data_IF_783527018851
#
_entry.id   IF_783527018851
#
_cell.length_a   1.000
_cell.length_b   1.000
_cell.length_c   1.000
_cell.angle_alpha   90.00
_cell.angle_beta   90.00
_cell.angle_gamma   90.00
#
_symmetry.space_group_name_H-M   'P 1'
#
loop_
_entity.id
_entity.type
_entity.pdbx_description
1 polymer ?
#
# COMPACT_ATOMS: atom_id res chain seq x y z
N UNK A 1 23.14 15.51 14.70
CA UNK A 1 22.82 14.05 14.56
C UNK A 1 23.46 13.21 13.22
N UNK A 2 23.95 12.23 13.49
CA UNK A 2 24.64 11.21 12.67
C UNK A 2 23.91 9.84 13.13
N UNK A 3 23.82 9.31 11.81
CA UNK A 3 23.52 7.86 11.98
C UNK A 3 24.42 7.01 12.51
N UNK A 4 24.40 6.33 13.23
CA UNK A 4 25.10 5.21 14.10
C UNK A 4 25.74 4.06 14.17
N UNK A 5 23.96 3.17 13.82
CA UNK A 5 23.68 2.12 13.26
C UNK A 5 22.60 2.22 12.88
N UNK A 6 22.66 0.80 11.42
CA UNK A 6 21.36 0.64 10.79
C UNK A 6 21.53 -1.70 11.16
N UNK A 7 20.18 -1.80 11.70
CA UNK A 7 20.20 -3.33 11.84
C UNK A 7 18.74 -3.41 10.63
N UNK A 8 19.08 -4.91 9.96
CA UNK A 8 18.43 -5.04 9.20
C UNK A 8 17.95 -6.62 9.78
N UNK A 9 16.70 -7.10 9.43
CA UNK A 9 16.40 -8.67 9.74
C UNK A 9 15.40 -8.98 8.44
N UNK A 10 15.48 -9.91 8.91
CA UNK A 10 14.35 -10.90 8.19
C UNK A 10 12.68 -10.75 8.99
N UNK A 11 11.67 -10.74 8.48
CA UNK A 11 10.46 -10.26 9.30
C UNK A 11 9.26 -11.33 8.56
N UNK A 12 9.54 -12.23 9.00
CA UNK A 12 8.51 -12.80 8.32
C UNK A 12 7.24 -13.00 9.42
N UNK A 13 5.80 -12.80 8.78
CA UNK A 13 4.78 -12.74 9.39
C UNK A 13 3.66 -13.82 8.76
N UNK A 14 3.38 -14.91 9.37
CA UNK A 14 2.43 -15.71 9.14
C UNK A 14 0.92 -14.98 8.60
N UNK A 15 0.52 -15.89 7.91
CA UNK A 15 -0.18 -15.26 7.39
C UNK A 15 -2.29 -16.14 8.34
N UNK A 16 -3.38 -16.18 8.47
CA UNK A 16 -4.20 -17.03 9.06
C UNK A 16 -4.66 -17.87 8.04
N UNK A 17 -4.88 -17.41 6.89
CA UNK A 17 -5.15 -18.18 6.01
C UNK A 17 -4.20 -17.63 4.58
N UNK A 18 -4.09 -18.53 3.54
CA UNK A 18 -3.84 -18.11 2.30
C UNK A 18 -4.68 -17.08 1.80
N UNK A 19 -4.08 -15.98 1.21
CA UNK A 19 -4.34 -14.87 0.83
C UNK A 19 -4.15 -15.01 -1.37
N UNK A 20 -5.69 -14.89 -1.65
CA UNK A 20 -5.47 -14.95 -2.92
C UNK A 20 -6.13 -14.27 -3.77
N UNK A 21 -5.00 -13.63 -5.26
CA UNK A 21 -5.42 -12.37 -5.71
C UNK A 21 -5.49 -12.99 -7.17
N UNK A 22 -5.65 -12.82 -8.50
CA UNK A 22 -5.63 -13.15 -9.86
C UNK A 22 -3.77 -13.83 -10.52
N UNK A 23 -3.03 -13.04 -10.11
CA UNK A 23 -1.89 -12.94 -10.21
C UNK A 23 -0.99 -14.29 -9.32
N UNK A 24 -1.73 -14.36 -8.30
CA UNK A 24 -1.08 -15.60 -7.10
C UNK A 24 -2.00 -15.86 -5.92
N UNK A 25 -0.88 -16.80 -5.08
CA UNK A 25 -1.39 -16.79 -3.91
C UNK A 25 -0.30 -17.13 -2.71
N UNK A 26 -0.34 -15.67 -1.55
CA UNK A 26 0.62 -15.51 -0.30
C UNK A 26 0.31 -16.58 0.80
N UNK A 27 1.21 -16.71 1.46
CA UNK A 27 0.92 -17.83 2.40
C UNK A 27 1.78 -17.12 3.65
N UNK A 28 2.34 -16.10 3.16
CA UNK A 28 3.03 -15.34 4.36
C UNK A 28 3.46 -14.03 3.80
N UNK A 29 3.45 -13.37 4.66
CA UNK A 29 4.40 -11.85 4.49
C UNK A 29 6.14 -11.87 4.78
N UNK A 30 6.86 -12.08 3.78
CA UNK A 30 8.38 -12.60 4.06
C UNK A 30 8.91 -10.78 3.42
N UNK A 31 8.84 -9.57 4.68
CA UNK A 31 9.11 -8.76 4.75
C UNK A 31 10.54 -8.70 5.32
N UNK A 32 11.12 -7.16 5.33
CA UNK A 32 12.36 -6.46 5.64
C UNK A 32 12.06 -5.61 6.69
N UNK A 33 12.75 -5.82 7.76
CA UNK A 33 12.64 -4.90 8.78
C UNK A 33 13.73 -3.84 9.14
N UNK A 34 13.44 -2.57 8.78
CA UNK A 34 15.17 -2.21 9.06
C UNK A 34 14.42 -0.75 10.16
N UNK A 35 15.98 -1.36 11.18
CA UNK A 35 15.89 0.10 12.77
C UNK A 35 17.45 1.19 11.82
N UNK A 36 17.00 2.26 11.72
CA UNK A 36 18.36 3.13 12.29
C UNK A 36 18.21 3.91 13.37
N UNK A 37 18.97 3.71 14.16
CA UNK A 37 19.55 5.13 15.75
C UNK A 37 20.53 5.97 14.96
N UNK A 38 20.45 7.08 15.98
CA UNK A 38 21.29 7.72 15.96
C UNK A 38 22.09 8.05 16.95
N UNK A 39 23.27 9.30 17.02
CA UNK A 39 24.21 9.45 18.12
C UNK A 39 23.22 10.45 19.26
N UNK A 40 22.34 10.91 18.49
CA UNK A 40 21.62 11.62 19.74
C UNK A 40 20.05 11.38 20.29
N UNK A 41 19.58 10.20 19.90
CA UNK A 41 18.46 9.56 20.91
C UNK A 41 17.47 8.82 19.53
N UNK A 42 16.81 9.68 18.67
CA UNK A 42 15.59 9.17 17.92
C UNK A 42 16.46 8.08 16.98
N UNK A 43 15.48 6.59 17.33
CA UNK A 43 15.45 5.67 16.56
C UNK A 43 14.60 5.59 15.61
N UNK A 44 14.68 5.58 14.03
CA UNK A 44 13.21 4.68 13.20
C UNK A 44 13.04 4.03 12.34
N UNK A 45 12.14 3.22 12.60
CA UNK A 45 11.70 1.75 12.00
C UNK A 45 10.78 2.54 10.36
N UNK A 46 11.14 1.30 9.96
CA UNK A 46 11.03 1.12 8.47
C UNK A 46 10.43 -0.48 8.09
N UNK A 47 9.95 -0.27 7.25
CA UNK A 47 9.58 -2.14 6.88
C UNK A 47 9.75 -1.98 5.44
N UNK A 48 9.94 -3.04 4.23
CA UNK A 48 10.19 -3.44 3.04
C UNK A 48 8.82 -4.55 3.10
N UNK A 49 7.74 -4.50 2.42
CA UNK A 49 6.86 -5.99 1.94
C UNK A 49 7.18 -6.03 0.36
N UNK A 50 8.27 -6.79 -0.12
CA UNK A 50 8.25 -7.25 -1.38
C UNK A 50 7.11 -8.42 -2.12
N UNK A 51 6.28 -7.95 -2.95
CA UNK A 51 6.02 -8.72 -4.01
C UNK A 51 6.87 -9.54 -5.10
N UNK A 52 7.17 -10.22 -5.23
CA UNK A 52 7.46 -10.11 -6.60
C UNK A 52 7.10 -10.77 -7.95
N UNK A 53 5.33 -10.97 -8.03
CA UNK A 53 4.85 -10.63 -9.28
C UNK A 53 4.39 -9.50 -9.36
N UNK A 54 4.46 -8.57 -8.17
CA UNK A 54 4.39 -6.81 -8.88
C UNK A 54 5.32 -6.22 -8.90
N UNK A 55 6.08 -6.33 -7.77
CA UNK A 55 7.40 -5.25 -7.42
C UNK A 55 8.77 -5.97 -7.86
N UNK A 56 8.75 -7.37 -8.40
CA UNK A 56 10.09 -7.97 -9.02
C UNK A 56 11.03 -8.72 -7.88
N UNK A 57 10.88 -8.10 -6.48
CA UNK A 57 11.89 -8.12 -5.37
C UNK A 57 11.25 -9.40 -4.59
N UNK A 58 12.46 -9.70 -4.12
CA UNK A 58 11.99 -11.06 -2.81
C UNK A 58 12.90 -10.44 -1.69
N UNK A 59 12.33 -10.99 -0.57
CA UNK A 59 12.90 -11.31 0.81
C UNK A 59 14.72 -10.68 0.80
N UNK A 60 15.04 -11.85 -0.17
CA UNK A 60 16.49 -12.34 0.19
C UNK A 60 17.45 -10.81 -0.91
N UNK A 61 16.45 -10.49 -2.36
CA UNK A 61 17.16 -9.45 -3.08
C UNK A 61 16.92 -8.31 -1.61
N UNK A 62 15.77 -7.83 -1.37
CA UNK A 62 15.79 -6.71 -0.28
C UNK A 62 16.84 -6.26 0.85
N UNK A 63 17.13 -7.65 1.36
CA UNK A 63 18.17 -8.41 2.28
C UNK A 63 19.41 -7.77 1.68
N UNK A 64 19.81 -7.61 0.49
CA UNK A 64 21.00 -7.80 -0.64
C UNK A 64 21.04 -6.01 -0.85
N UNK A 65 20.25 -5.74 -1.38
CA UNK A 65 19.94 -4.41 -1.07
C UNK A 65 20.04 -3.25 -0.15
N UNK A 66 19.59 -3.81 0.54
CA UNK A 66 19.62 -3.40 2.40
C UNK A 66 20.83 -2.99 3.09
N UNK A 67 22.06 -4.10 2.49
CA UNK A 67 23.45 -4.15 2.72
C UNK A 67 24.13 -2.98 2.17
N UNK A 68 23.86 -2.59 0.99
CA UNK A 68 24.39 -1.58 -0.19
C UNK A 68 24.00 -0.05 0.61
N UNK A 69 22.69 0.22 1.01
CA UNK A 69 22.08 1.51 1.40
C UNK A 69 22.35 1.82 2.91
N UNK A 70 22.85 0.79 3.99
CA UNK A 70 23.06 0.63 5.10
C UNK A 70 24.60 1.30 5.05
N UNK A 71 25.65 0.83 3.96
CA UNK A 71 26.98 1.25 3.83
C UNK A 71 27.05 2.70 3.44
N UNK A 72 26.22 3.24 2.48
CA UNK A 72 25.82 4.63 1.82
C UNK A 72 25.30 5.44 2.94
N UNK A 73 24.29 4.95 4.03
CA UNK A 73 24.07 5.79 4.88
C UNK A 73 24.86 5.70 6.55
N UNK A 74 25.62 5.46 6.76
CA UNK A 74 26.65 4.85 7.93
C UNK A 74 27.12 6.46 8.17
N UNK A 75 27.03 7.21 9.43
CA UNK A 75 27.59 8.41 9.61
C UNK A 75 27.25 9.21 9.09
N UNK A 76 25.91 9.90 8.43
CA UNK A 76 25.39 10.55 7.56
C UNK A 76 24.36 11.22 8.86
N UNK A 77 23.94 12.32 8.37
CA UNK A 77 22.43 13.15 8.56
C UNK A 77 21.78 12.55 7.99
N UNK A 78 20.94 11.77 9.32
CA UNK A 78 19.25 11.06 9.31
C UNK A 78 18.28 11.99 8.09
N UNK A 79 18.24 13.53 8.64
CA UNK A 79 17.70 14.79 8.01
C UNK A 79 17.73 14.70 6.39
N UNK A 80 18.51 14.21 5.84
CA UNK A 80 19.06 14.46 4.26
C UNK A 80 18.78 13.49 3.52
N UNK A 81 17.32 13.08 3.85
CA UNK A 81 16.44 12.28 3.12
C UNK A 81 16.61 12.47 1.51
N UNK A 82 16.40 13.69 1.04
CA UNK A 82 16.30 13.94 -0.34
C UNK A 82 17.56 13.78 -1.06
N UNK A 83 18.96 13.71 -0.07
CA UNK A 83 20.28 13.07 -0.74
C UNK A 83 20.57 11.97 -0.66
N UNK A 84 20.18 11.31 0.24
CA UNK A 84 19.86 9.57 0.17
C UNK A 84 19.29 8.88 -0.82
N UNK A 85 17.98 9.70 -1.05
CA UNK A 85 17.15 8.69 -1.92
C UNK A 85 17.71 9.30 -3.52
N UNK A 86 18.38 10.40 -3.69
CA UNK A 86 19.33 10.79 -5.07
C UNK A 86 20.32 9.81 -5.32
N UNK A 87 20.67 9.43 -4.24
CA UNK A 87 22.18 8.64 -4.28
C UNK A 87 22.20 7.12 -4.35
N UNK A 88 20.98 6.60 -3.57
CA UNK A 88 20.56 5.42 -3.59
C UNK A 88 19.78 5.03 -4.92
N UNK A 89 19.21 5.92 -5.97
CA UNK A 89 19.09 5.96 -7.30
C UNK A 89 20.18 5.74 -8.06
N UNK A 90 21.68 6.12 -7.99
CA UNK A 90 22.41 5.93 -8.42
C UNK A 90 23.25 4.60 -8.10
N UNK A 91 22.99 4.62 -6.93
CA UNK A 91 23.67 2.97 -6.70
C UNK A 91 22.90 1.91 -7.01
N UNK A 92 21.81 1.91 -7.49
CA UNK A 92 20.90 1.01 -7.59
C UNK A 92 19.40 1.37 -8.14
N UNK A 93 19.03 0.52 -9.39
CA UNK A 93 17.89 1.19 -10.15
C UNK A 93 16.76 -0.07 -9.42
N UNK A 94 15.24 0.64 -9.73
CA UNK A 94 14.23 0.12 -9.11
C UNK A 94 14.45 -0.33 -7.55
N UNK A 95 14.28 -1.57 -7.22
CA UNK A 95 14.35 -1.72 -5.62
C UNK A 95 13.29 -1.05 -4.35
N UNK A 96 11.73 -0.98 -5.35
CA UNK A 96 11.02 0.44 -4.49
C UNK A 96 10.65 -0.21 -3.24
N UNK A 97 10.14 -1.26 -2.82
CA UNK A 97 10.28 -1.83 -1.27
C UNK A 97 11.40 -1.41 -0.09
N UNK A 98 12.44 -2.04 -0.61
CA UNK A 98 12.96 -1.49 0.10
C UNK A 98 13.82 -0.02 0.15
N UNK A 99 13.74 0.57 -0.76
CA UNK A 99 13.89 1.91 -0.36
C UNK A 99 13.04 2.51 0.24
N UNK A 100 11.39 1.84 0.60
CA UNK A 100 10.68 2.40 0.95
C UNK A 100 10.88 2.37 2.60
N UNK A 101 11.56 1.22 3.09
CA UNK A 101 11.48 0.65 4.46
C UNK A 101 12.88 1.84 4.92
N UNK A 102 13.45 2.04 4.09
CA UNK A 102 14.93 3.18 4.56
C UNK A 102 14.27 4.53 4.50
N UNK A 103 14.08 4.78 3.71
CA UNK A 103 12.36 6.31 3.85
C UNK A 103 11.57 6.69 4.81
N UNK A 104 11.04 5.30 5.04
CA UNK A 104 10.02 5.51 6.44
C UNK A 104 10.66 5.57 7.68
N UNK A 105 12.20 4.91 7.69
CA UNK A 105 13.12 5.49 8.59
C UNK A 105 13.44 6.69 9.42
N UNK A 106 13.60 6.54 8.00
CA UNK A 106 14.41 8.23 7.95
C UNK A 106 13.34 9.73 8.23
N UNK A 107 12.36 9.07 7.94
CA UNK A 107 10.87 10.34 8.16
C UNK A 107 10.55 9.84 9.15
N UNK A 108 10.67 8.86 10.39
CA UNK A 108 9.99 8.91 11.58
C UNK A 108 11.12 9.41 12.60
N UNK A 109 12.03 9.30 12.03
CA UNK A 109 13.63 10.15 12.66
C UNK A 109 12.87 11.65 13.24
N UNK A 110 12.66 11.92 11.35
CA UNK A 110 12.38 13.38 10.95
C UNK A 110 11.18 13.91 12.19
N UNK A 111 10.10 12.95 12.06
CA UNK A 111 9.01 13.46 12.95
C UNK A 111 9.44 13.39 14.31
N UNK A 112 10.65 12.95 15.05
CA UNK A 112 11.19 12.47 15.94
C UNK A 112 11.66 13.85 16.36
N UNK A 113 12.82 13.98 15.53
CA UNK A 113 13.47 15.34 15.80
C UNK A 113 12.69 16.93 16.11
N UNK A 114 11.79 16.58 15.07
CA UNK A 114 10.84 17.54 15.17
C UNK A 114 10.14 17.83 16.13
N UNK A 115 9.87 16.97 17.13
CA UNK A 115 8.58 16.55 18.05
C UNK A 115 7.43 16.57 17.68
N UNK A 116 7.28 16.07 16.72
CA UNK A 116 5.77 15.99 15.83
C UNK A 116 5.15 14.71 15.23
N UNK A 117 4.21 14.06 15.23
CA UNK A 117 3.49 12.62 14.55
C UNK A 117 3.83 13.56 12.74
N UNK A 118 4.40 12.36 11.99
CA UNK A 118 4.61 12.42 10.85
C UNK A 118 3.81 13.44 9.98
N UNK A 119 2.13 12.85 10.14
CA UNK A 119 1.47 13.58 9.04
C UNK A 119 1.20 15.01 9.47
N UNK A 120 1.57 15.25 10.62
CA UNK A 120 1.82 17.27 10.95
C UNK A 120 3.36 17.52 10.78
N UNK A 121 4.35 16.58 10.65
CA UNK A 121 5.75 17.03 10.21
C UNK A 121 5.62 17.26 8.49
N UNK A 122 4.47 16.91 7.97
CA UNK A 122 4.43 16.43 6.49
C UNK A 122 3.66 17.56 6.33
N UNK A 123 2.35 18.86 6.91
CA UNK A 123 1.50 19.60 6.84
C UNK A 123 0.44 19.00 6.66
N UNK A 124 -0.37 18.09 7.42
CA UNK A 124 -1.05 17.50 7.43
C UNK A 124 -1.88 18.20 9.11
N UNK A 125 -3.25 17.41 8.97
CA UNK A 125 -4.26 17.64 10.32
C UNK A 125 -4.51 16.26 10.66
N UNK A 126 -4.61 15.56 11.68
CA UNK A 126 -5.20 14.60 12.37
C UNK A 126 -6.72 14.04 11.57
N UNK A 127 -7.11 13.31 11.16
CA UNK A 127 -8.10 12.52 10.44
C UNK A 127 -8.60 11.39 11.04
N UNK A 128 -9.59 10.97 11.10
CA UNK A 128 -10.36 9.55 10.74
C UNK A 128 -10.37 8.93 9.26
N UNK A 129 -9.47 7.87 9.02
CA UNK A 129 -9.56 7.02 7.69
C UNK A 129 -10.96 6.37 7.73
N UNK A 130 -11.19 6.25 7.02
CA UNK A 130 -12.07 5.36 6.50
C UNK A 130 -11.69 4.48 5.59
N UNK A 131 -11.13 3.12 5.89
CA UNK A 131 -10.32 1.85 4.72
C UNK A 131 -11.86 0.90 4.47
N UNK A 132 -11.17 -0.29 3.24
CA UNK A 132 -12.00 -0.66 2.89
C UNK A 132 -11.48 -1.87 3.32
N UNK A 133 -11.72 -3.45 3.37
CA UNK A 133 -11.83 -4.62 3.84
C UNK A 133 -11.86 -5.47 2.64
N UNK A 134 -10.54 -6.42 2.18
CA UNK A 134 -10.60 -7.08 0.97
C UNK A 134 -11.46 -8.54 1.06
N UNK A 135 -11.88 -8.67 -0.02
CA UNK A 135 -12.34 -10.08 0.09
C UNK A 135 -11.74 -10.70 -0.99
N UNK A 136 -10.77 -11.48 -0.74
CA UNK A 136 -9.89 -12.58 -1.63
C UNK A 136 -10.45 -13.31 -2.57
N UNK A 137 -10.05 -13.94 -3.69
CA UNK A 137 -10.52 -14.64 -4.55
C UNK A 137 -11.45 -16.33 -4.29
N UNK A 138 -12.47 -16.37 -3.62
CA UNK A 138 -13.10 -17.76 -4.05
C UNK A 138 -14.34 -17.63 -4.54
N UNK A 139 -15.22 -18.59 -4.07
CA UNK A 139 -16.60 -18.96 -4.93
C UNK A 139 -17.17 -18.33 -4.58
N UNK A 140 -18.39 -17.46 -5.21
CA UNK A 140 -19.22 -16.35 -4.95
C UNK A 140 -19.73 -16.47 -3.47
N UNK A 141 -20.67 -17.42 -2.91
CA UNK A 141 -21.05 -17.91 -1.68
C UNK A 141 -20.05 -17.59 -0.32
N UNK A 142 -18.98 -18.18 -0.45
CA UNK A 142 -17.81 -17.61 0.33
C UNK A 142 -17.19 -16.32 0.66
N UNK A 143 -17.43 -15.87 -0.77
CA UNK A 143 -16.98 -14.01 -0.45
C UNK A 143 -17.87 -13.49 0.09
N UNK A 144 -19.60 -13.70 -0.39
CA UNK A 144 -20.57 -13.29 0.39
C UNK A 144 -20.78 -13.61 1.72
N UNK A 145 -20.29 -14.70 2.33
CA UNK A 145 -20.43 -14.98 3.50
C UNK A 145 -19.28 -13.75 4.25
N UNK A 146 -18.42 -14.17 3.77
CA UNK A 146 -16.82 -13.08 4.12
C UNK A 146 -17.70 -11.39 4.50
N UNK A 147 -17.75 -10.77 3.29
CA UNK A 147 -18.54 -9.82 3.26
C UNK A 147 -19.61 -9.02 4.03
N UNK A 148 -20.57 -10.34 4.89
CA UNK A 148 -21.44 -10.42 5.74
C UNK A 148 -20.98 -10.43 6.94
N UNK A 149 -19.89 -11.07 7.20
CA UNK A 149 -19.01 -10.63 8.11
C UNK A 149 -18.28 -9.34 8.56
N UNK A 150 -17.84 -8.77 7.35
CA UNK A 150 -16.93 -7.44 7.32
C UNK A 150 -18.23 -6.49 7.92
N UNK A 151 -19.22 -6.29 7.06
CA UNK A 151 -19.65 -5.62 7.71
C UNK A 151 -20.35 -5.63 8.83
N UNK A 152 -21.07 -6.64 9.67
CA UNK A 152 -21.34 -7.19 11.05
C UNK A 152 -20.20 -6.80 11.71
N UNK A 153 -18.78 -6.68 11.04
CA UNK A 153 -17.69 -6.47 11.81
C UNK A 153 -17.56 -4.45 11.70
N UNK A 154 -18.13 -3.68 11.17
CA UNK A 154 -18.93 -2.43 10.92
C UNK A 154 -17.89 -1.89 10.26
N UNK A 155 -17.58 -2.41 8.76
CA UNK A 155 -16.63 -1.77 7.19
C UNK A 155 -18.33 -1.42 6.77
N UNK A 156 -17.83 -0.51 5.89
CA UNK A 156 -18.51 0.14 5.21
C UNK A 156 -18.29 0.24 3.91
N UNK A 157 -16.91 -0.11 3.59
CA UNK A 157 -16.45 -0.18 2.08
C UNK A 157 -15.67 -1.97 2.16
N UNK A 158 -16.03 -2.09 1.05
CA UNK A 158 -15.36 -3.69 0.44
C UNK A 158 -15.04 -3.62 -0.53
N UNK A 159 -13.34 -4.20 -0.22
CA UNK A 159 -12.76 -4.12 -1.95
C UNK A 159 -12.84 -5.84 -2.64
N UNK A 160 -13.54 -5.99 -3.99
CA UNK A 160 -13.83 -7.71 -4.09
C UNK A 160 -12.24 -7.87 -4.93
N UNK A 161 -11.70 -9.11 -4.78
CA UNK A 161 -11.06 -9.51 -5.95
C UNK A 161 -11.83 -10.08 -6.48
N UNK A 162 -11.22 -9.34 -8.11
CA UNK A 162 -11.63 -10.55 -9.93
C UNK A 162 -10.55 -10.20 -10.67
N UNK A 163 -11.06 -10.84 -11.79
CA UNK A 163 -9.97 -10.70 -12.97
C UNK A 163 -9.43 -11.85 -13.40
N UNK A 164 -10.25 -13.20 -12.73
CA UNK A 164 -10.32 -14.99 -13.41
C UNK A 164 -10.66 -14.37 -15.02
N UNK A 165 -11.98 -14.77 -14.34
CA UNK A 165 -13.49 -15.58 -15.68
C UNK A 165 -14.64 -14.52 -15.26
N UNK A 166 -14.97 -13.57 -16.45
CA UNK A 166 -15.65 -12.30 -16.79
C UNK A 166 -17.21 -12.68 -15.83
N UNK A 167 -17.15 -13.60 -16.14
CA UNK A 167 -18.44 -14.48 -15.97
C UNK A 167 -18.82 -14.73 -14.35
N UNK A 168 -17.87 -15.22 -14.10
CA UNK A 168 -17.57 -15.66 -12.31
C UNK A 168 -17.07 -14.57 -11.53
N UNK A 169 -16.56 -13.56 -12.20
CA UNK A 169 -16.34 -12.42 -11.74
C UNK A 169 -17.75 -11.37 -11.16
N UNK A 170 -18.43 -12.05 -12.21
CA UNK A 170 -19.77 -10.82 -12.19
C UNK A 170 -20.92 -11.62 -11.19
N UNK A 171 -20.88 -12.87 -10.99
CA UNK A 171 -20.81 -13.89 -10.11
C UNK A 171 -21.21 -13.42 -8.82
N UNK A 172 -19.79 -13.52 -8.27
CA UNK A 172 -19.13 -12.89 -7.10
C UNK A 172 -19.53 -11.96 -6.47
N UNK A 173 -19.86 -11.02 -7.70
CA UNK A 173 -19.85 -9.25 -7.45
C UNK A 173 -22.22 -9.02 -7.07
N UNK A 174 -22.28 -9.89 -8.06
CA UNK A 174 -24.11 -10.16 -7.46
C UNK A 174 -24.00 -10.57 -6.33
N UNK A 175 -23.43 -12.19 -5.67
CA UNK A 175 -23.80 -12.38 -4.46
C UNK A 175 -23.31 -11.48 -3.46
N UNK A 176 -22.28 -11.12 -3.46
CA UNK A 176 -21.64 -10.24 -2.81
C UNK A 176 -22.98 -8.72 -2.44
N UNK A 177 -23.04 -8.04 -3.47
CA UNK A 177 -24.13 -7.03 -3.92
C UNK A 177 -25.54 -7.42 -2.86
N UNK A 178 -25.84 -8.57 -3.16
CA UNK A 178 -27.26 -8.84 -2.68
C UNK A 178 -27.11 -8.66 -0.99
N UNK A 179 -26.20 -9.63 -0.62
CA UNK A 179 -25.58 -9.77 0.85
C UNK A 179 -25.46 -8.23 1.70
N UNK A 180 -24.70 -7.04 0.68
CA UNK A 180 -23.92 -6.26 1.80
C UNK A 180 -25.10 -5.35 1.43
N UNK A 181 -26.20 -5.21 0.13
CA UNK A 181 -27.10 -4.14 0.22
C UNK A 181 -26.57 -2.96 -0.29
N UNK A 182 -27.26 -1.77 -0.65
CA UNK A 182 -26.97 -1.06 -1.10
C UNK A 182 -25.98 0.30 -0.95
N UNK A 183 -26.21 0.35 0.80
CA UNK A 183 -25.76 0.88 1.55
C UNK A 183 -23.69 1.10 1.72
N UNK A 184 -23.41 -0.51 1.02
CA UNK A 184 -21.87 -0.89 1.37
C UNK A 184 -21.28 -0.33 -0.23
N UNK A 185 -20.29 0.69 0.05
CA UNK A 185 -19.58 1.05 -0.91
C UNK A 185 -18.57 -0.15 -1.41
N UNK A 186 -18.39 -0.01 -2.93
CA UNK A 186 -17.72 -1.60 -3.41
C UNK A 186 -17.26 -0.87 -4.31
N UNK A 187 -15.78 -1.35 -4.37
CA UNK A 187 -14.84 -1.63 -5.58
C UNK A 187 -14.43 -2.89 -5.69
N UNK A 188 -13.71 -2.76 -7.27
CA UNK A 188 -13.06 -4.29 -7.27
C UNK A 188 -12.00 -4.09 -7.67
N UNK A 189 -11.41 -5.07 -7.79
CA UNK A 189 -9.30 -4.79 -8.03
C UNK A 189 -9.11 -6.86 -9.02
N UNK A 190 -9.13 -6.57 -10.33
CA UNK A 190 -8.78 -7.28 -11.35
C UNK A 190 -7.67 -7.74 -10.69
N UNK A 191 -6.66 -6.67 -10.79
CA UNK A 191 -4.74 -7.45 -10.10
C UNK A 191 -4.04 -7.71 -11.90
N UNK A 192 -4.22 -7.04 -12.77
CA UNK A 192 -4.29 -7.19 -14.36
C UNK A 192 -4.99 -8.42 -14.97
N UNK A 193 -6.03 -8.84 -14.39
CA UNK A 193 -6.42 -10.00 -14.99
C UNK A 193 -7.05 -10.08 -15.87
N UNK A 194 -7.32 -9.42 -16.48
CA UNK A 194 -8.12 -9.12 -17.52
C UNK A 194 -7.53 -8.79 -19.21
N UNK A 195 -8.15 -9.18 -20.43
CA UNK A 195 -7.58 -8.46 -21.68
C UNK A 195 -8.61 -6.97 -21.41
N UNK A 196 -8.55 -6.46 -22.60
CA UNK A 196 -8.97 -5.33 -22.69
C UNK A 196 -10.26 -5.55 -23.35
N UNK A 197 -10.92 -6.24 -24.29
CA UNK A 197 -12.35 -6.49 -24.43
C UNK A 197 -12.52 -7.26 -23.29
N UNK A 198 -12.34 -7.93 -22.44
CA UNK A 198 -13.07 -8.93 -21.66
C UNK A 198 -13.26 -7.96 -20.72
N UNK A 199 -12.51 -6.57 -20.02
CA UNK A 199 -12.37 -5.77 -18.88
C UNK A 199 -13.54 -4.81 -19.42
N UNK A 200 -13.92 -4.61 -20.86
CA UNK A 200 -14.91 -3.84 -21.43
C UNK A 200 -16.25 -4.58 -20.86
N UNK A 201 -16.31 -5.74 -21.43
CA UNK A 201 -17.64 -6.35 -21.78
C UNK A 201 -18.39 -7.02 -20.34
N UNK A 202 -16.87 -7.15 -19.03
CA UNK A 202 -16.93 -7.37 -17.90
C UNK A 202 -17.67 -6.02 -17.01
N UNK A 203 -16.78 -4.71 -17.21
CA UNK A 203 -17.58 -4.16 -16.50
C UNK A 203 -18.86 -3.20 -16.85
N UNK A 204 -19.25 -3.37 -18.23
CA UNK A 204 -20.24 -3.36 -18.86
C UNK A 204 -21.42 -4.16 -18.08
N UNK A 205 -20.93 -5.22 -17.67
CA UNK A 205 -22.24 -6.26 -17.33
C UNK A 205 -22.38 -5.27 -15.72
N UNK A 206 -21.49 -5.17 -14.93
CA UNK A 206 -20.80 -4.29 -13.55
C UNK A 206 -21.98 -3.86 -13.32
N UNK A 207 -22.11 -2.20 -14.18
CA UNK A 207 -22.48 -0.87 -14.13
C UNK A 207 -23.83 -0.61 -13.28
N UNK A 208 -24.10 -1.98 -13.51
CA UNK A 208 -26.09 -1.71 -12.62
C UNK A 208 -25.10 -1.77 -10.81
N UNK A 209 -24.39 -2.29 -10.46
CA UNK A 209 -24.11 -3.12 -9.20
C UNK A 209 -23.38 -1.85 -8.02
N UNK A 210 -23.19 -0.74 -8.96
CA UNK A 210 -22.29 0.81 -8.51
C UNK A 210 -21.53 0.42 -7.49
N UNK A 211 -20.47 0.48 -8.57
CA UNK A 211 -19.24 -0.38 -8.38
C UNK A 211 -18.33 0.98 -8.26
N UNK A 212 -17.49 1.75 -7.53
CA UNK A 212 -16.81 2.88 -7.32
C UNK A 212 -15.61 2.86 -8.35
N UNK A 213 -15.05 2.14 -8.04
CA UNK A 213 -14.07 1.75 -9.12
C UNK A 213 -13.55 0.65 -9.39
N UNK A 214 -12.93 0.25 -10.83
CA UNK A 214 -12.23 -0.69 -10.85
C UNK A 214 -10.45 -0.59 -10.92
N UNK A 215 -9.88 -1.26 -10.30
CA UNK A 215 -8.29 -1.23 -9.74
C UNK A 215 -7.70 -2.06 -11.04
N UNK A 216 -6.56 -1.83 -11.63
CA UNK A 216 -6.25 -2.17 -12.84
C UNK A 216 -6.59 -3.60 -13.42
N UNK A 217 -7.52 -2.88 -14.21
CA UNK A 217 -7.93 -4.45 -15.47
C UNK A 217 -7.45 -5.00 -15.95
N UNK A 218 -6.20 -4.08 -16.69
CA UNK A 218 -5.30 -4.81 -18.13
C UNK A 218 -4.01 -4.86 -17.28
N UNK A 219 -3.30 -5.55 -17.91
CA UNK A 219 -1.82 -5.72 -17.87
C UNK A 219 -1.22 -4.32 -17.48
N UNK A 220 0.01 -4.38 -16.74
CA UNK A 220 0.31 -2.90 -16.07
C UNK A 220 0.98 -2.22 -17.46
N UNK A 221 1.92 -3.07 -17.84
CA UNK A 221 2.16 -2.30 -19.35
C UNK A 221 1.28 -2.02 -20.35
N UNK A 222 0.25 -2.24 -20.49
CA UNK A 222 -1.04 -2.12 -21.23
C UNK A 222 -1.48 -0.15 -21.26
N UNK A 223 -0.89 0.58 -21.25
CA UNK A 223 -1.44 1.87 -20.73
C UNK A 223 -1.85 2.19 -22.12
N UNK A 224 -1.95 1.62 -23.52
CA UNK A 224 -2.91 1.70 -24.23
C UNK A 224 -4.55 1.16 -23.96
N UNK A 225 -4.30 0.23 -23.60
CA UNK A 225 -5.47 -0.76 -23.30
C UNK A 225 -6.03 -0.22 -22.41
N UNK A 226 -5.52 0.22 -21.16
CA UNK A 226 -5.58 0.59 -20.27
C UNK A 226 -6.92 1.86 -20.64
N UNK A 227 -6.12 2.66 -21.46
CA UNK A 227 -6.86 4.39 -21.87
C UNK A 227 -8.14 3.49 -22.37
N UNK A 228 -8.17 2.71 -22.85
CA UNK A 228 -9.21 2.21 -24.24
C UNK A 228 -10.23 1.44 -22.88
N UNK A 229 -10.14 1.09 -21.78
CA UNK A 229 -10.64 0.13 -20.67
C UNK A 229 -11.85 1.54 -20.44
N UNK A 230 -10.61 2.32 -19.71
CA UNK A 230 -11.17 3.95 -19.33
C UNK A 230 -12.46 4.59 -20.13
N UNK A 231 -11.99 4.69 -21.42
CA UNK A 231 -12.98 5.50 -22.25
C UNK A 231 -14.49 4.94 -22.78
N UNK A 232 -14.17 3.01 -22.17
CA UNK A 232 -15.06 2.59 -22.34
C UNK A 232 -16.08 2.24 -21.30
N UNK A 233 -15.51 2.12 -19.93
CA UNK A 233 -16.05 1.20 -18.75
C UNK A 233 -17.13 2.65 -18.51
N UNK A 234 -18.03 2.18 -17.73
CA UNK A 234 -19.12 2.85 -17.06
C UNK A 234 -18.79 3.02 -15.48
N UNK A 235 -17.86 2.15 -15.41
CA UNK A 235 -16.65 2.34 -14.04
C UNK A 235 -15.81 2.87 -14.25
N UNK A 236 -15.24 4.10 -13.33
CA UNK A 236 -14.09 4.39 -13.19
C UNK A 236 -13.02 3.38 -12.86
N UNK A 237 -11.77 4.17 -13.46
CA UNK A 237 -10.51 3.21 -13.66
C UNK A 237 -9.64 3.93 -12.59
N UNK A 238 -8.91 2.91 -11.74
CA UNK A 238 -7.86 3.38 -11.10
C UNK A 238 -6.62 2.73 -11.19
N UNK A 239 -5.42 2.90 -11.52
CA UNK A 239 -4.33 2.57 -12.07
C UNK A 239 -3.60 2.68 -10.39
N UNK A 240 -3.43 0.70 -10.24
CA UNK A 240 -2.22 0.25 -9.49
C UNK A 240 -1.07 -0.06 -9.99
N UNK A 241 -0.86 -1.50 -10.52
CA UNK A 241 0.48 -1.86 -10.94
C UNK A 241 1.23 -1.09 -11.97
N UNK A 242 0.20 -0.04 -12.84
CA UNK A 242 0.86 0.62 -13.92
C UNK A 242 1.66 2.18 -13.26
N UNK A 243 1.56 2.08 -11.77
CA UNK A 243 2.34 3.47 -11.47
C UNK A 243 2.97 2.65 -9.86
N UNK A 244 4.20 2.93 -10.42
CA UNK A 244 6.03 2.90 -9.65
C UNK A 244 6.31 4.17 -9.08
N UNK A 245 6.32 4.89 -9.69
CA UNK A 245 7.08 6.38 -9.64
C UNK A 245 6.31 7.61 -10.17
N UNK A 246 7.03 9.30 -9.84
CA UNK A 246 6.63 9.71 -10.59
C UNK A 246 6.36 10.01 -11.50
N UNK A 247 7.17 9.02 -12.56
CA UNK A 247 7.51 9.01 -13.76
C UNK A 247 5.99 8.46 -14.78
N UNK A 248 6.07 7.74 -13.78
CA UNK A 248 4.80 6.59 -14.49
C UNK A 248 3.42 7.64 -14.36
N UNK A 249 3.53 8.42 -13.21
CA UNK A 249 2.12 9.06 -12.76
C UNK A 249 1.86 10.51 -13.74
N UNK A 250 2.90 10.79 -14.16
CA UNK A 250 3.09 12.06 -15.46
C UNK A 250 2.85 10.76 -16.82
N UNK A 251 2.69 9.82 -17.03
CA UNK A 251 2.70 9.51 -18.28
C UNK A 251 1.44 8.16 -17.96
N UNK A 252 0.80 8.23 -16.84
CA UNK A 252 -0.89 7.82 -17.05
C UNK A 252 -1.46 9.45 -17.14
N UNK A 253 -1.36 10.41 -16.63
CA UNK A 253 -1.65 11.63 -16.93
C UNK A 253 -2.34 11.98 -18.08
N UNK A 254 -0.81 11.69 -18.74
CA UNK A 254 -0.89 12.27 -20.45
C UNK A 254 -1.37 11.34 -21.13
N UNK A 255 -1.26 10.16 -21.24
CA UNK A 255 -1.75 8.68 -21.54
C UNK A 255 -3.49 9.21 -21.58
N UNK A 256 -4.02 10.21 -20.15
CA UNK A 256 -6.14 9.70 -19.96
C UNK A 256 -6.01 9.02 -19.60
N UNK A 257 -5.14 7.61 -18.86
CA UNK A 257 -5.12 6.41 -18.84
C UNK A 257 -6.12 5.64 -17.40
N UNK A 258 -6.49 6.25 -16.84
CA UNK A 258 -7.51 6.27 -15.40
C UNK A 258 -7.87 7.50 -14.87
N UNK A 259 -8.64 7.54 -13.76
CA UNK A 259 -9.40 8.46 -13.33
C UNK A 259 -8.65 9.05 -11.79
N UNK A 260 -8.14 7.48 -11.39
CA UNK A 260 -7.46 7.65 -9.83
C UNK A 260 -6.05 6.78 -9.93
N UNK A 261 -5.38 7.25 -9.19
CA UNK A 261 -3.86 6.79 -8.85
C UNK A 261 -4.37 5.95 -7.38
N UNK A 262 -3.58 4.45 -7.02
CA UNK A 262 -3.22 3.87 -6.06
C UNK A 262 -1.71 4.21 -5.66
N UNK A 263 -1.50 4.61 -4.99
CA UNK A 263 -0.39 5.16 -4.05
C UNK A 263 0.31 3.95 -2.91
N UNK A 264 1.08 3.02 -3.11
CA UNK A 264 1.69 2.21 -2.40
C UNK A 264 2.89 2.33 -2.32
N UNK A 265 3.57 2.72 -0.72
CA UNK A 265 4.81 2.99 -0.59
C UNK A 265 5.60 1.98 -0.82
N UNK A 266 5.38 0.22 -0.79
CA UNK A 266 6.07 -0.66 -1.82
C UNK A 266 6.52 -0.62 -3.25
N UNK A 267 5.36 0.26 -3.60
CA UNK A 267 6.16 0.31 -5.31
C UNK A 267 6.68 1.82 -5.81
N UNK A 268 6.20 2.72 -5.05
CA UNK A 268 7.07 3.84 -4.90
C UNK A 268 8.06 4.96 -4.09
N UNK A 269 8.40 3.60 -3.38
CA UNK A 269 9.77 4.01 -2.74
C UNK A 269 9.88 4.57 -1.28
N UNK A 270 8.64 4.83 -0.90
CA UNK A 270 8.40 5.49 0.54
C UNK A 270 7.49 6.60 0.30
N UNK A 271 7.63 7.30 1.43
CA UNK A 271 7.03 8.76 1.92
C UNK A 271 6.98 9.65 0.95
N UNK A 272 8.47 9.94 0.81
CA UNK A 272 8.76 10.89 -0.21
C UNK A 272 8.05 11.19 -1.57
N UNK A 273 8.42 9.35 -2.49
CA UNK A 273 7.56 9.47 -4.23
C UNK A 273 6.11 9.22 -3.61
N UNK A 274 5.61 8.91 -2.75
CA UNK A 274 4.19 8.48 -2.65
C UNK A 274 3.62 10.84 -2.38
N UNK A 275 4.37 11.62 -1.83
CA UNK A 275 4.01 12.71 -1.98
C UNK A 275 3.99 12.82 -3.10
N UNK A 276 5.07 13.17 -3.88
CA UNK A 276 5.11 13.61 -5.55
C UNK A 276 4.20 12.73 -6.28
N UNK A 277 3.43 11.49 -6.12
CA UNK A 277 2.93 11.28 -6.93
C UNK A 277 1.22 11.94 -6.86
N UNK A 278 1.00 12.28 -5.11
CA UNK A 278 0.00 12.66 -4.79
C UNK A 278 -0.27 13.94 -5.62
N UNK A 279 0.95 15.26 -5.35
CA UNK A 279 0.95 16.36 -6.05
C UNK A 279 0.99 16.59 -7.50
N UNK A 280 1.28 15.41 -8.16
CA UNK A 280 0.95 15.13 -9.91
C UNK A 280 -0.57 14.38 -9.79
N UNK A 281 -1.13 13.93 -9.03
CA UNK A 281 -2.70 13.82 -9.25
C UNK A 281 -3.38 15.08 -8.90
N UNK A 282 -3.14 15.97 -8.08
CA UNK A 282 -3.87 17.06 -7.64
C UNK A 282 -3.52 17.95 -8.49
N UNK A 283 -2.75 18.16 -9.22
CA UNK A 283 -2.11 19.00 -10.31
C UNK A 283 -2.71 18.69 -11.63
N UNK A 284 -3.16 17.61 -12.07
CA UNK A 284 -3.71 17.08 -12.68
C UNK A 284 -5.39 16.79 -13.19
N UNK A 285 -5.93 17.51 -11.65
CA UNK A 285 -7.41 17.41 -11.22
C UNK A 285 -7.65 15.54 -10.77
N UNK A 286 -6.64 14.47 -10.69
CA UNK A 286 -7.45 13.65 -9.90
C UNK A 286 -6.98 13.17 -8.96
N UNK A 287 -7.95 11.98 -8.36
CA UNK A 287 -8.11 11.77 -7.03
C UNK A 287 -7.05 10.46 -6.57
N UNK A 288 -6.40 10.20 -5.62
CA UNK A 288 -5.50 9.43 -5.14
C UNK A 288 -6.19 8.19 -3.89
N UNK A 289 -5.65 6.75 -4.16
CA UNK A 289 -6.27 5.97 -3.02
C UNK A 289 -4.52 6.01 -2.30
N UNK A 290 -4.55 5.67 -0.97
CA UNK A 290 -3.15 5.35 -0.50
C UNK A 290 -4.00 3.38 -0.29
N UNK A 291 -2.62 2.10 -0.82
CA UNK A 291 -3.23 1.24 -0.62
C UNK A 291 -2.00 0.38 0.19
N UNK A 292 -1.77 -1.12 0.30
CA UNK A 292 -1.13 -1.82 0.41
C UNK A 292 -0.98 -3.17 -0.04
N UNK A 293 0.35 -3.56 0.35
CA UNK A 293 0.36 -5.06 0.02
C UNK A 293 -0.04 -5.88 1.04
N UNK A 294 0.80 -6.77 1.58
CA UNK A 294 0.71 -6.82 2.86
C UNK A 294 1.62 -6.77 4.11
N UNK A 295 1.59 -5.22 4.15
CA UNK A 295 2.43 -4.80 4.86
C UNK A 295 2.22 -5.09 6.68
N UNK A 296 2.22 -4.88 8.03
CA UNK A 296 2.49 -4.81 8.96
C UNK A 296 1.90 -3.46 9.26
N UNK A 297 1.44 -3.24 10.43
CA UNK A 297 0.81 -1.84 10.85
C UNK A 297 1.95 -1.11 11.07
N UNK A 298 3.41 -1.02 10.75
CA UNK A 298 4.58 -0.31 10.93
C UNK A 298 4.05 0.56 9.76
N UNK A 299 4.25 -0.68 8.47
CA UNK A 299 4.22 0.42 7.26
C UNK A 299 3.15 1.01 6.84
N UNK A 300 1.71 0.29 7.18
CA UNK A 300 0.39 0.85 6.96
C UNK A 300 0.29 2.32 7.80
N UNK A 301 0.85 2.16 8.94
CA UNK A 301 0.88 3.80 9.67
C UNK A 301 1.56 4.40 8.96
N UNK A 302 2.44 4.27 8.19
CA UNK A 302 3.15 5.44 7.43
C UNK A 302 2.27 6.15 6.42
N UNK A 303 1.66 4.65 5.61
CA UNK A 303 0.63 5.05 4.76
C UNK A 303 -0.28 6.32 5.10
N UNK A 304 -0.61 5.89 6.33
CA UNK A 304 -1.96 6.58 6.61
C UNK A 304 -1.42 7.79 7.44
N UNK A 305 -0.26 8.11 7.55
CA UNK A 305 0.03 9.76 7.45
C UNK A 305 0.34 10.09 6.63
N UNK A 306 0.73 9.34 5.42
CA UNK A 306 0.86 10.59 4.03
C UNK A 306 -0.42 10.77 3.62
N UNK A 307 -1.57 9.58 3.78
CA UNK A 307 -2.99 10.12 3.25
C UNK A 307 -3.57 11.36 4.23
N UNK A 308 -3.20 11.47 5.57
CA UNK A 308 -3.76 12.34 6.56
C UNK A 308 -2.99 14.03 6.02
N UNK A 309 -1.97 13.67 5.44
CA UNK A 309 -1.18 14.93 4.69
C UNK A 309 -1.77 15.61 3.24
N UNK A 310 -2.40 14.81 2.29
CA UNK A 310 -2.78 14.85 1.19
C UNK A 310 -4.12 14.72 1.15
N UNK A 311 -5.10 16.27 1.27
CA UNK A 311 -6.28 15.91 0.69
C UNK A 311 -7.09 15.78 -0.84
N UNK A 312 -6.23 15.30 -1.32
CA UNK A 312 -6.36 14.51 -2.48
C UNK A 312 -6.59 13.04 -2.51
N UNK A 313 -5.66 12.38 -2.01
CA UNK A 313 -5.87 10.71 -1.12
C UNK A 313 -7.00 11.09 -0.58
N UNK A 314 -8.01 10.23 -1.30
CA UNK A 314 -9.97 10.18 -0.98
C UNK A 314 -10.31 8.57 -0.12
N UNK A 315 -9.48 7.44 -0.83
CA UNK A 315 -9.25 6.23 -0.45
C UNK A 315 -8.39 5.89 0.06
N UNK A 316 -8.60 4.72 1.08
CA UNK A 316 -7.93 3.86 1.67
C UNK A 316 -7.94 2.52 2.13
N UNK A 317 -6.99 1.38 1.28
CA UNK A 317 -6.84 0.29 1.35
C UNK A 317 -5.82 -0.47 2.21
N UNK A 318 -5.92 -0.21 3.35
CA UNK A 318 -5.38 -0.51 4.71
C UNK A 318 -5.43 -1.31 5.41
N UNK A 319 -5.49 -2.51 4.88
CA UNK A 319 -6.16 -3.89 5.61
C UNK A 319 -5.60 -4.68 6.22
N UNK A 320 -4.12 -4.72 5.20
CA UNK A 320 -3.33 -6.14 5.24
C UNK A 320 -2.85 -6.64 6.53
N UNK A 321 -2.59 -5.69 7.37
CA UNK A 321 -2.63 -6.54 8.44
C UNK A 321 -3.92 -7.63 9.82
N UNK A 322 -5.11 -7.36 9.26
CA UNK A 322 -5.95 -8.07 9.53
C UNK A 322 -5.67 -9.42 9.23
N UNK A 323 -5.13 -9.81 8.14
CA UNK A 323 -4.79 -11.35 7.73
C UNK A 323 -3.78 -11.92 8.27
N UNK A 324 -2.91 -11.46 9.10
CA UNK A 324 -1.97 -11.64 9.77
C UNK A 324 -2.18 -12.44 10.71
N UNK A 325 -1.29 -13.42 11.18
CA UNK A 325 -1.82 -14.69 12.37
C UNK A 325 -1.37 -13.95 13.73
N UNK A 326 -0.19 -12.95 13.72
CA UNK A 326 0.51 -12.31 14.74
C UNK A 326 0.86 -10.75 14.67
N UNK A 327 0.59 -9.82 15.46
CA UNK A 327 0.97 -8.39 15.40
C UNK A 327 1.87 -8.04 15.93
N UNK A 328 2.98 -8.21 15.83
CA UNK A 328 4.15 -7.52 16.93
C UNK A 328 4.50 -6.28 16.50
N UNK A 329 3.84 -5.19 16.18
CA UNK A 329 3.47 -3.73 16.13
C UNK A 329 3.32 -2.91 17.60
N UNK A 330 4.06 -2.51 18.20
CA UNK A 330 3.67 -1.71 19.86
C UNK A 330 3.17 -0.41 18.68
N UNK A 331 1.35 0.50 19.47
CA UNK A 331 1.72 1.72 18.73
C UNK A 331 0.93 1.71 17.54
N UNK A 332 1.37 2.80 16.57
CA UNK A 332 0.74 2.98 15.12
C UNK A 332 -0.59 2.75 14.94
N UNK A 333 -1.07 2.87 13.88
CA UNK A 333 -2.77 3.23 13.47
C UNK A 333 -3.11 2.06 14.65
N UNK A 334 -4.49 2.42 14.63
CA UNK A 334 -5.36 1.34 15.06
C UNK A 334 -6.66 1.46 14.60
N UNK A 335 -7.05 0.69 14.07
CA UNK A 335 -8.06 -0.01 13.01
C UNK A 335 -9.85 -0.55 14.20
N UNK A 336 -10.80 0.15 14.30
CA UNK A 336 -12.00 -0.17 14.64
C UNK A 336 -13.01 0.26 13.76
N UNK A 337 -13.77 -1.29 13.47
CA UNK A 337 -15.21 -0.42 12.55
C UNK A 337 -14.99 -0.28 11.39
N UNK A 338 -13.55 -0.23 10.47
CA UNK A 338 -13.12 0.43 9.32
C UNK A 338 -12.87 1.74 9.65
N UNK A 339 -12.63 1.96 10.43
CA UNK A 339 -12.02 3.41 10.86
C UNK A 339 -10.41 3.37 11.58
N UNK A 340 -9.83 3.90 10.97
CA UNK A 340 -8.80 3.56 11.36
C UNK A 340 -7.97 5.59 12.11
N UNK A 341 -7.33 5.29 13.37
CA UNK A 341 -7.19 6.40 14.21
C UNK A 341 -5.45 6.20 13.93
N UNK A 342 -4.57 7.55 14.37
CA UNK A 342 -3.67 7.61 14.35
C UNK A 342 -2.77 8.14 15.50
N UNK A 343 -1.56 7.39 15.69
CA UNK A 343 -1.08 8.66 17.33
C UNK A 343 -0.95 9.57 17.18
N UNK A 344 -0.81 10.44 18.28
CA UNK A 344 -0.17 11.92 18.20
C UNK A 344 1.44 11.58 18.67
N UNK A 345 1.72 10.54 19.20
CA UNK A 345 3.26 10.90 19.44
C UNK A 345 4.04 11.08 17.89
N UNK A 346 5.62 11.80 18.26
CA UNK A 346 6.44 12.14 17.34
C UNK A 346 7.00 10.79 16.75
N UNK A 347 7.00 11.10 15.04
CA UNK A 347 7.25 10.36 14.00
C UNK A 347 6.08 9.41 13.47
N UNK A 348 6.78 8.03 13.46
CA UNK A 348 4.93 7.21 13.07
C UNK A 348 4.82 6.61 14.37
N UNK A 349 5.01 6.96 15.63
CA UNK A 349 4.34 6.34 16.77
C UNK A 349 4.29 5.12 16.98
N UNK A 350 5.25 4.38 16.45
CA UNK A 350 5.51 2.87 16.23
C UNK A 350 6.52 2.31 17.15
N UNK A 351 6.78 1.05 17.50
CA UNK A 351 7.43 0.71 17.99
C UNK A 351 7.85 -0.94 17.70
N UNK A 352 8.73 -2.26 17.86
CA UNK A 352 8.12 -3.32 17.63
C UNK A 352 8.73 -4.51 18.75
N UNK A 353 7.83 -5.42 19.13
CA UNK A 353 7.88 -5.85 20.77
C UNK A 353 9.19 -6.76 20.71
N UNK A 354 9.86 -5.64 22.19
CA UNK A 354 11.01 -6.26 21.65
C UNK A 354 11.66 -7.74 22.20
N UNK A 355 10.73 -8.62 22.64
CA UNK A 355 10.55 -9.99 22.73
C UNK A 355 10.24 -10.57 21.16
N UNK A 356 9.55 -10.66 19.98
CA UNK A 356 9.40 -10.75 18.99
C UNK A 356 11.13 -10.55 17.66
N UNK A 357 11.11 -8.97 18.46
CA UNK A 357 12.27 -8.79 17.54
C UNK A 357 13.84 -9.50 18.42
N UNK A 358 13.79 -10.15 19.31
CA UNK A 358 14.67 -11.14 19.65
C UNK A 358 14.77 -12.22 18.88
N UNK A 359 13.69 -12.43 18.48
CA UNK A 359 13.79 -13.72 18.09
C UNK A 359 13.78 -13.94 15.97
N UNK A 360 13.97 -12.51 15.47
CA UNK A 360 14.23 -12.26 14.14
C UNK A 360 15.84 -12.78 13.72
N UNK A 361 16.02 -12.73 12.60
CA UNK A 361 17.64 -13.42 12.00
C UNK A 361 17.82 -11.69 11.76
N UNK A 362 18.82 -11.51 12.22
CA UNK A 362 19.57 -10.37 11.87
C UNK A 362 20.77 -10.38 10.77
N UNK A 363 20.73 -9.73 9.77
CA UNK A 363 21.84 -9.17 8.97
C UNK A 363 22.85 -8.69 8.98
#
# INVERSE_FOLDING_TARGET
>A
MKIRNIDIFYFDIPLQQPFRIAIGTMHGANDVLVRIETDSGPAGWGEACPFPPITGETQETNVAVARNLRDLLLGRDPLAVSVFLREAGRLIDANPSILAAFDMALYDIAGQAAGQPLFRFLGGEKVAIETDITADLDTPERMAERAAGFVASGFRKIKIKVGQDPELDLARLTAIRKTVGSRCAISIDANQGWTVPQAIIALGNMAEFRVDFVEQPVAARDIAGLREVRRRSPIPVMADEALFSPHDAINLVRAEACDYFNIKLMKCGGVRNALKIAHISESANLRSMVGCMLETRLALTAAAHVMSAERNIVFADLDGHTSHAVDPIIGGLELVAGTITLPETPGLGVDVDPAFLKKLRKV
#
